data_IF_646768029457
#
_entry.id   IF_646768029457
#
_cell.length_a   1.000
_cell.length_b   1.000
_cell.length_c   1.000
_cell.angle_alpha   90.00
_cell.angle_beta   90.00
_cell.angle_gamma   90.00
#
_symmetry.space_group_name_H-M   'P 1'
#
loop_
_entity.id
_entity.type
_entity.pdbx_description
1 polymer ?
#
# COMPACT_ATOMS: atom_id res chain seq x y z
N UNK A 1 21.40 -9.75 -8.50
CA UNK A 1 20.15 -9.48 -9.06
C UNK A 1 19.70 -9.13 -10.25
N UNK A 2 20.39 -8.49 -11.10
CA UNK A 2 20.61 -8.47 -12.75
C UNK A 2 20.68 -9.81 -13.57
N UNK A 3 21.53 -10.95 -12.25
CA UNK A 3 21.33 -12.49 -12.92
C UNK A 3 20.16 -12.99 -12.71
N UNK A 4 18.93 -12.34 -11.57
CA UNK A 4 17.85 -13.21 -11.53
C UNK A 4 16.57 -12.38 -12.74
N UNK A 5 16.80 -11.12 -12.96
CA UNK A 5 16.41 -10.47 -14.68
C UNK A 5 16.57 -11.59 -15.83
N UNK A 6 18.08 -11.57 -15.53
CA UNK A 6 18.26 -12.60 -16.41
C UNK A 6 17.88 -13.94 -16.82
N UNK A 7 17.79 -14.61 -15.73
CA UNK A 7 16.57 -15.72 -15.36
C UNK A 7 15.54 -15.74 -15.93
N UNK A 8 15.08 -15.14 -15.24
CA UNK A 8 13.49 -14.82 -15.20
C UNK A 8 12.99 -13.93 -17.11
N UNK A 9 13.82 -13.08 -16.98
CA UNK A 9 14.06 -12.47 -19.01
C UNK A 9 14.90 -12.82 -19.63
N UNK A 10 15.32 -13.91 -20.19
CA UNK A 10 16.98 -14.29 -20.72
C UNK A 10 16.76 -13.67 -21.89
N UNK A 11 15.58 -13.30 -22.51
CA UNK A 11 15.71 -13.20 -24.57
C UNK A 11 15.15 -11.59 -24.20
N UNK A 12 14.86 -10.80 -23.10
CA UNK A 12 13.46 -9.71 -23.14
C UNK A 12 14.72 -8.39 -22.67
N UNK A 13 14.57 -7.21 -23.04
CA UNK A 13 15.09 -6.00 -22.41
C UNK A 13 14.55 -5.84 -21.40
N UNK A 14 15.42 -4.83 -20.15
CA UNK A 14 14.80 -4.42 -18.87
C UNK A 14 13.29 -4.14 -19.11
N UNK A 15 12.81 -2.99 -20.24
CA UNK A 15 12.34 -2.79 -20.31
C UNK A 15 10.42 -3.25 -20.81
N UNK A 16 10.94 -4.36 -21.45
CA UNK A 16 9.90 -5.29 -21.98
C UNK A 16 9.73 -6.23 -20.44
N UNK A 17 10.68 -7.00 -19.90
CA UNK A 17 10.37 -7.81 -18.55
C UNK A 17 9.70 -7.03 -18.03
N UNK A 18 9.83 -5.47 -17.50
CA UNK A 18 8.49 -4.84 -16.70
C UNK A 18 7.65 -4.91 -17.00
N UNK A 19 7.58 -4.27 -18.27
CA UNK A 19 6.20 -4.06 -18.86
C UNK A 19 5.06 -5.16 -19.20
N UNK A 20 5.74 -6.71 -19.46
CA UNK A 20 5.30 -7.62 -19.87
C UNK A 20 4.59 -8.47 -18.71
N UNK A 21 5.69 -8.62 -17.44
CA UNK A 21 5.90 -9.54 -16.37
C UNK A 21 5.07 -8.79 -15.22
N UNK A 22 5.56 -7.29 -14.91
CA UNK A 22 5.37 -7.05 -13.70
C UNK A 22 5.40 -7.59 -12.69
N UNK A 23 6.77 -7.82 -12.05
CA UNK A 23 7.34 -8.91 -11.61
C UNK A 23 6.86 -7.93 -10.07
N UNK A 24 6.60 -8.62 -8.59
CA UNK A 24 6.13 -8.58 -7.72
C UNK A 24 6.52 -8.62 -6.25
N UNK A 25 7.45 -8.31 -5.03
CA UNK A 25 7.86 -8.84 -3.89
C UNK A 25 6.43 -8.45 -3.25
N UNK A 26 5.54 -9.80 -2.66
CA UNK A 26 4.68 -9.94 -1.87
C UNK A 26 5.33 -9.25 -0.42
N UNK A 27 4.97 -8.82 0.83
CA UNK A 27 4.98 -8.43 1.78
C UNK A 27 6.38 -7.85 2.10
N UNK A 28 6.73 -6.70 1.13
CA UNK A 28 7.82 -5.88 1.28
C UNK A 28 8.52 -5.12 2.63
N UNK A 29 8.83 -5.55 3.54
CA UNK A 29 8.47 -5.13 4.87
C UNK A 29 9.77 -4.29 5.06
N UNK A 30 10.94 -5.68 4.97
CA UNK A 30 12.36 -5.03 5.49
C UNK A 30 13.06 -5.30 3.79
N UNK A 31 13.79 -4.78 3.65
CA UNK A 31 14.07 -3.91 2.64
C UNK A 31 15.29 -3.21 2.68
N UNK A 32 16.92 -4.01 2.33
CA UNK A 32 18.08 -3.51 2.64
C UNK A 32 17.85 -2.44 1.60
N UNK A 33 18.48 -1.45 1.67
CA UNK A 33 19.07 0.41 0.97
C UNK A 33 19.39 0.03 -0.20
N UNK A 34 19.90 -0.84 -0.74
CA UNK A 34 20.90 -1.55 -2.02
C UNK A 34 19.51 -2.87 -2.75
N UNK A 35 19.13 -3.00 -2.11
CA UNK A 35 18.04 -3.53 -2.79
C UNK A 35 16.84 -3.16 -3.07
N UNK A 36 16.67 -2.10 -2.46
CA UNK A 36 15.55 -0.79 -2.36
C UNK A 36 15.90 0.13 -3.73
N UNK A 37 17.19 0.20 -4.10
CA UNK A 37 17.77 0.95 -5.68
C UNK A 37 17.81 -0.40 -6.38
N UNK A 38 18.01 -1.56 -6.40
CA UNK A 38 17.38 -2.58 -7.41
C UNK A 38 16.32 -2.59 -8.20
N UNK A 39 14.98 -2.47 -6.87
CA UNK A 39 13.62 -2.78 -7.23
C UNK A 39 13.60 -1.49 -7.71
N UNK A 40 13.67 -0.60 -7.59
CA UNK A 40 13.44 0.85 -8.57
C UNK A 40 14.32 0.88 -9.87
N UNK A 41 15.16 0.24 -9.87
CA UNK A 41 16.31 0.23 -10.81
C UNK A 41 14.91 -0.91 -12.05
N UNK A 42 14.73 -2.06 -10.94
CA UNK A 42 14.34 -3.06 -11.82
C UNK A 42 12.99 -3.08 -12.29
N UNK A 43 12.24 -1.96 -11.81
CA UNK A 43 10.59 -1.62 -11.64
C UNK A 43 9.92 -2.64 -11.24
N UNK A 44 10.32 -3.54 -10.18
CA UNK A 44 9.72 -4.31 -9.56
C UNK A 44 8.61 -3.85 -8.57
N UNK A 45 7.38 -4.23 -8.31
CA UNK A 45 6.10 -3.95 -7.77
C UNK A 45 6.21 -4.26 -6.50
N UNK A 46 6.62 -3.23 -5.21
CA UNK A 46 6.28 -3.75 -3.87
C UNK A 46 4.94 -3.98 -3.49
N UNK A 47 4.71 -5.01 -2.96
CA UNK A 47 3.06 -5.39 -2.35
C UNK A 47 3.36 -5.20 -0.44
N UNK A 48 2.57 -3.95 -0.30
CA UNK A 48 2.95 -3.84 1.05
C UNK A 48 1.59 -4.13 2.13
N UNK A 49 1.49 -4.16 3.36
CA UNK A 49 0.32 -4.08 3.85
C UNK A 49 0.61 -2.56 5.05
N UNK A 50 0.11 -2.14 4.96
CA UNK A 50 0.38 -1.02 6.09
C UNK A 50 0.03 -1.26 7.23
N UNK A 51 -0.88 -2.07 7.93
CA UNK A 51 -1.23 -2.34 8.76
C UNK A 51 -0.05 -3.16 9.85
N UNK A 52 0.46 -4.14 9.07
CA UNK A 52 1.46 -4.62 9.12
C UNK A 52 2.61 -4.19 10.30
N UNK A 53 2.87 -2.13 9.61
CA UNK A 53 4.01 -1.53 10.36
C UNK A 53 3.42 -1.13 11.47
N UNK A 54 1.95 -1.24 11.67
CA UNK A 54 1.63 -0.53 12.89
C UNK A 54 1.06 -2.03 13.75
N UNK A 55 1.05 -3.15 13.46
CA UNK A 55 0.73 -4.11 14.36
C UNK A 55 2.21 -4.30 14.67
N UNK A 56 3.25 -4.43 14.16
CA UNK A 56 4.58 -4.86 14.46
C UNK A 56 5.44 -3.81 14.77
N UNK A 57 4.98 -2.13 14.90
CA UNK A 57 5.80 -1.43 15.90
C UNK A 57 6.53 -1.48 16.98
N UNK A 58 5.34 -2.24 18.21
CA UNK A 58 5.66 -2.70 19.46
C UNK A 58 6.94 -3.45 19.65
N UNK A 59 7.61 -4.28 18.78
CA UNK A 59 8.19 -4.86 18.54
C UNK A 59 9.87 -4.88 17.54
N UNK A 60 9.23 -4.17 16.49
CA UNK A 60 10.04 -4.45 15.47
C UNK A 60 11.35 -3.55 15.91
N UNK A 61 11.55 -2.47 16.55
CA UNK A 61 13.06 -2.44 17.07
C UNK A 61 13.80 -2.76 17.92
N UNK A 62 12.95 -3.96 18.79
CA UNK A 62 13.52 -4.89 19.46
C UNK A 62 14.30 -6.02 18.79
N UNK A 63 13.58 -6.43 17.79
CA UNK A 63 13.69 -7.10 16.62
C UNK A 63 15.49 -7.12 15.94
N UNK A 64 14.92 -6.15 15.24
CA UNK A 64 16.06 -5.49 14.20
C UNK A 64 16.96 -4.68 14.97
N UNK A 65 16.81 -3.72 15.47
CA UNK A 65 17.65 -2.51 16.28
C UNK A 65 16.76 -1.45 15.62
N UNK A 66 17.04 0.01 16.29
CA UNK A 66 16.67 0.77 15.87
C UNK A 66 16.81 1.63 14.46
N UNK A 67 18.24 1.20 14.10
CA UNK A 67 18.55 1.98 12.63
C UNK A 67 18.30 1.05 11.81
N UNK A 68 18.39 -0.41 11.71
CA UNK A 68 17.47 -1.11 10.70
C UNK A 68 16.13 -0.46 10.90
N UNK A 69 15.20 -1.00 11.45
CA UNK A 69 13.94 -0.25 11.28
C UNK A 69 13.49 1.13 10.77
N UNK A 70 14.60 2.17 10.95
CA UNK A 70 14.55 3.47 10.23
C UNK A 70 14.72 3.10 9.05
N UNK A 71 15.58 2.44 8.93
CA UNK A 71 16.76 2.72 7.22
C UNK A 71 16.08 1.44 6.75
N UNK A 72 15.37 0.64 7.28
CA UNK A 72 15.13 -0.92 6.50
C UNK A 72 13.74 -1.01 6.01
N UNK A 73 13.07 -0.69 7.38
CA UNK A 73 11.98 -1.41 7.38
C UNK A 73 10.22 -0.58 6.99
N UNK A 74 9.55 -0.86 6.72
CA UNK A 74 8.12 -0.70 6.46
C UNK A 74 8.57 0.95 5.70
N UNK A 75 9.18 0.96 4.49
CA UNK A 75 9.64 2.06 3.86
C UNK A 75 8.39 2.28 3.07
N UNK A 76 7.31 2.19 2.81
CA UNK A 76 6.10 3.11 1.75
C UNK A 76 6.54 4.28 0.81
N UNK A 77 6.30 5.09 1.78
CA UNK A 77 7.09 6.70 0.74
C UNK A 77 8.24 6.40 -0.01
N UNK A 78 9.31 5.41 0.54
CA UNK A 78 10.57 5.15 0.02
C UNK A 78 10.14 4.37 -1.33
N UNK A 79 9.49 3.79 -1.40
CA UNK A 79 8.94 2.82 -2.64
C UNK A 79 7.88 3.23 -3.70
N UNK A 80 7.43 4.82 -3.47
CA UNK A 80 6.56 5.16 -4.38
C UNK A 80 6.49 4.82 -5.63
N UNK A 81 8.30 5.44 -5.97
CA UNK A 81 8.52 5.34 -7.15
C UNK A 81 8.16 4.66 -8.65
N UNK A 82 7.68 3.21 -7.47
CA UNK A 82 7.33 1.60 -8.44
C UNK A 82 6.32 1.20 -8.33
N UNK A 83 5.31 2.42 -7.78
CA UNK A 83 3.99 1.77 -7.80
C UNK A 83 3.87 0.75 -6.94
N UNK A 84 3.86 0.86 -5.46
CA UNK A 84 3.61 -0.11 -4.70
C UNK A 84 1.58 -0.14 -4.47
N UNK A 85 1.35 -1.65 -4.42
CA UNK A 85 0.33 -2.51 -3.75
C UNK A 85 0.15 -1.99 -2.39
N UNK A 86 -0.55 -1.58 -2.18
CA UNK A 86 -0.79 -1.68 -1.06
C UNK A 86 -2.59 -2.77 -0.69
N UNK A 87 -2.58 -3.16 0.61
CA UNK A 87 -3.47 -4.54 1.03
C UNK A 87 -3.34 -4.40 2.43
N UNK A 88 -4.38 -5.83 2.82
CA UNK A 88 -4.36 -6.38 4.43
C UNK A 88 -3.89 -7.52 4.81
N UNK A 89 -3.37 -8.31 3.50
CA UNK A 89 -3.52 -9.57 3.57
C UNK A 89 -4.50 -10.40 4.21
N UNK A 90 -5.35 -9.98 3.91
CA UNK A 90 -6.79 -10.79 5.06
C UNK A 90 -7.04 -11.94 4.81
N UNK A 91 -6.40 -13.47 5.72
CA UNK A 91 -7.37 -12.77 7.31
C UNK A 91 -6.29 -12.70 7.96
N UNK A 92 -4.96 -12.05 8.05
CA UNK A 92 -3.93 -11.53 8.67
C UNK A 92 -4.05 -10.26 9.19
N UNK A 93 -4.90 -9.24 8.11
CA UNK A 93 -4.91 -8.21 9.20
C UNK A 93 -6.58 -7.95 8.61
N UNK A 94 -7.48 -7.04 9.27
CA UNK A 94 -9.16 -7.01 8.91
C UNK A 94 -8.76 -6.60 7.28
N UNK A 95 -9.96 -6.69 6.51
CA UNK A 95 -10.01 -6.72 5.02
C UNK A 95 -10.38 -5.03 4.66
N UNK A 96 -10.91 -4.29 5.94
CA UNK A 96 -11.33 -2.78 5.61
C UNK A 96 -10.09 -2.13 5.33
N UNK A 97 -10.08 -1.57 3.87
CA UNK A 97 -9.40 -0.82 3.47
C UNK A 97 -8.74 0.63 3.78
N UNK A 98 -10.07 1.07 4.81
CA UNK A 98 -9.90 2.48 5.58
C UNK A 98 -8.84 2.37 6.62
N UNK A 99 -8.71 1.29 7.30
CA UNK A 99 -7.92 0.91 8.47
C UNK A 99 -6.58 0.65 7.52
N UNK A 100 -6.36 0.34 6.65
CA UNK A 100 -5.09 0.27 5.79
C UNK A 100 -4.58 1.97 5.59
N UNK A 101 -5.46 2.44 5.05
CA UNK A 101 -5.17 4.10 4.92
C UNK A 101 -4.78 4.63 5.48
N UNK A 102 -5.43 4.60 6.82
CA UNK A 102 -4.97 5.51 8.32
C UNK A 102 -3.58 4.71 8.60
N UNK A 103 -3.47 3.02 8.65
CA UNK A 103 -2.34 3.07 9.13
C UNK A 103 -0.85 3.51 8.25
N UNK A 104 -1.06 3.54 6.93
CA UNK A 104 -0.05 4.62 5.91
C UNK A 104 0.21 5.95 6.10
N UNK A 105 -0.82 6.66 6.30
CA UNK A 105 -0.76 8.13 6.79
C UNK A 105 -0.71 8.40 7.78
N UNK A 106 -1.18 7.74 9.23
CA UNK A 106 -0.83 8.15 10.89
C UNK A 106 -0.12 7.45 11.10
N UNK A 107 0.50 6.18 10.54
CA UNK A 107 1.26 5.11 11.03
C UNK A 107 1.49 5.24 12.65
N UNK A 108 -0.05 5.02 12.92
CA UNK A 108 -1.20 4.61 14.84
C UNK A 108 -1.09 3.37 14.11
N UNK A 109 -1.78 2.41 15.13
CA UNK A 109 -2.59 1.36 14.91
C UNK A 109 -4.00 2.12 14.72
N UNK A 110 -4.95 1.56 13.84
CA UNK A 110 -6.18 1.27 13.40
C UNK A 110 -7.17 1.01 14.44
N UNK A 111 -6.75 0.45 15.64
CA UNK A 111 -7.64 0.12 16.19
C UNK A 111 -7.63 0.82 17.74
N UNK A 112 -6.46 1.06 18.05
CA UNK A 112 -6.14 1.97 19.08
C UNK A 112 -5.99 3.53 18.61
N UNK A 113 -5.60 3.68 17.31
CA UNK A 113 -5.17 5.39 17.60
C UNK A 113 -3.97 6.01 17.93
N UNK A 114 -3.00 4.62 18.47
CA UNK A 114 -2.16 5.34 19.00
C UNK A 114 -0.60 4.66 18.52
N UNK A 115 0.41 5.15 18.83
CA UNK A 115 1.84 4.81 18.34
C UNK A 115 2.48 3.59 19.39
N UNK A 116 3.81 3.35 18.69
CA UNK A 116 4.47 2.66 19.57
C UNK A 116 4.55 2.57 21.26
N UNK A 117 4.65 4.12 21.20
CA UNK A 117 5.25 4.85 22.55
C UNK A 117 3.67 4.98 23.39
N UNK A 118 2.37 5.10 22.95
CA UNK A 118 0.91 4.81 23.07
C UNK A 118 0.54 6.51 22.80
N UNK A 119 1.52 7.29 22.04
CA UNK A 119 1.29 9.01 21.78
C UNK A 119 0.30 8.87 20.74
N UNK A 120 0.33 10.18 19.74
CA UNK A 120 -0.41 10.23 18.47
C UNK A 120 0.51 11.20 17.47
N UNK A 121 1.81 10.96 17.77
CA UNK A 121 2.47 11.35 16.56
C UNK A 121 3.52 10.43 15.56
N UNK A 122 2.68 9.11 15.72
CA UNK A 122 3.01 7.94 14.58
C UNK A 122 4.78 7.56 14.46
N UNK A 123 4.84 5.95 13.97
CA UNK A 123 6.01 5.21 14.51
C UNK A 123 6.45 5.93 12.75
N UNK A 124 7.72 6.51 12.60
CA UNK A 124 8.90 6.33 11.40
C UNK A 124 8.05 7.50 10.74
N UNK A 125 7.40 8.86 10.64
CA UNK A 125 6.41 9.61 9.81
C UNK A 125 7.34 9.21 8.45
N UNK A 126 8.45 9.98 8.54
CA UNK A 126 9.17 9.64 7.09
C UNK A 126 8.44 8.88 6.11
N UNK A 127 8.61 7.61 6.35
CA UNK A 127 7.51 7.17 6.16
C UNK A 127 5.78 7.39 5.64
N UNK A 128 5.66 8.13 6.15
CA UNK A 128 3.69 8.01 6.01
C UNK A 128 3.82 8.53 4.78
N UNK A 129 2.74 8.08 4.10
CA UNK A 129 2.12 8.88 2.93
C UNK A 129 0.64 9.72 2.91
N UNK A 130 0.67 10.84 1.88
CA UNK A 130 -0.52 11.42 1.84
C UNK A 130 -1.71 10.70 1.93
N UNK A 131 -3.04 11.11 2.01
CA UNK A 131 -4.46 10.55 2.04
C UNK A 131 -3.88 10.09 -0.09
N UNK A 132 -3.89 10.76 -0.78
CA UNK A 132 -3.82 10.81 -1.74
C UNK A 132 -2.76 9.64 -2.62
N UNK A 133 -1.91 9.76 -2.02
CA UNK A 133 -0.82 8.18 -2.26
C UNK A 133 -1.21 7.01 -1.49
N UNK A 134 -1.58 6.90 -0.43
CA UNK A 134 -2.69 5.87 -0.07
C UNK A 134 -3.93 5.76 -0.65
N UNK A 135 -4.85 6.63 -1.08
CA UNK A 135 -5.64 6.15 -1.90
C UNK A 135 -5.31 5.18 -3.06
N UNK A 136 -4.09 6.01 -3.84
CA UNK A 136 -3.39 5.19 -4.95
C UNK A 136 -3.06 3.56 -4.79
N UNK A 137 -2.57 3.79 -3.67
CA UNK A 137 -1.69 2.09 -3.24
C UNK A 137 -2.56 1.18 -3.14
N UNK A 138 -3.98 1.54 -2.99
CA UNK A 138 -5.19 0.52 -2.91
C UNK A 138 -6.38 0.91 -4.11
N UNK A 139 -6.42 1.92 -5.14
CA UNK A 139 -6.76 1.42 -6.12
C UNK A 139 -6.31 1.51 -7.33
N UNK A 140 -5.32 2.95 -8.14
CA UNK A 140 -4.44 1.87 -9.43
C UNK A 140 -3.48 1.65 -8.76
N UNK A 141 -2.72 1.62 -7.76
CA UNK A 141 -1.69 0.57 -7.90
C UNK A 141 -2.21 -1.34 -7.71
N UNK A 142 -3.11 -1.16 -7.16
CA UNK A 142 -3.38 -2.79 -7.41
C UNK A 142 -3.87 -3.03 -9.24
N UNK A 143 -4.57 -2.12 -9.84
CA UNK A 143 -5.00 -2.17 -11.16
C UNK A 143 -3.59 -1.96 -11.98
N UNK A 144 -2.96 -1.55 -11.99
CA UNK A 144 -0.94 -2.05 -12.15
C UNK A 144 -0.98 -2.91 -11.95
N UNK A 145 -0.75 -3.61 -10.69
CA UNK A 145 0.00 -4.87 -10.67
C UNK A 145 -0.47 -6.26 -10.79
N UNK A 146 -2.14 -5.72 -11.14
CA UNK A 146 -2.88 -7.07 -12.03
C UNK A 146 -3.19 -6.70 -13.73
N UNK A 147 -2.14 -5.68 -14.17
CA UNK A 147 -2.99 -5.88 -15.76
C UNK A 147 -4.11 -5.12 -15.53
N UNK A 148 -4.75 -4.79 -15.27
CA UNK A 148 -5.90 -3.43 -15.60
C UNK A 148 -6.03 -2.36 -15.30
N UNK A 149 -4.48 -1.54 -15.64
CA UNK A 149 -4.07 -0.15 -16.15
C UNK A 149 -5.84 0.36 -17.08
N UNK A 150 -6.50 1.61 -17.01
CA UNK A 150 -7.23 2.07 -17.08
C UNK A 150 -8.79 1.39 -17.80
N UNK A 151 -8.84 0.19 -16.83
CA UNK A 151 -9.84 -0.70 -16.38
C UNK A 151 -10.68 -0.68 -15.11
N UNK A 152 -9.62 -0.81 -14.00
CA UNK A 152 -9.88 -0.78 -12.67
C UNK A 152 -9.09 0.35 -11.93
N UNK A 153 -9.86 0.87 -10.46
CA UNK A 153 -8.97 1.89 -9.55
C UNK A 153 -8.97 3.02 -10.20
N UNK A 154 -10.02 3.35 -11.11
CA UNK A 154 -10.15 4.82 -11.00
C UNK A 154 -11.71 5.08 -11.72
N UNK A 155 -12.88 6.05 -11.81
CA UNK A 155 -13.38 6.37 -11.75
C UNK A 155 -13.72 7.45 -13.57
N UNK A 156 -13.33 6.73 -14.46
CA UNK A 156 -13.14 7.35 -15.98
C UNK A 156 -14.04 6.30 -16.80
N UNK A 157 -14.68 7.17 -18.35
CA UNK A 157 -15.03 6.72 -19.29
C UNK A 157 -14.59 5.45 -19.96
N UNK A 158 -14.79 4.43 -20.06
CA UNK A 158 -14.01 3.12 -20.40
C UNK A 158 -13.73 2.69 -19.18
N UNK A 159 -13.57 3.21 -18.07
CA UNK A 159 -13.31 2.09 -16.77
C UNK A 159 -14.19 1.02 -16.70
N UNK A 160 -13.96 -0.04 -15.75
CA UNK A 160 -15.11 -0.66 -15.16
C UNK A 160 -15.95 0.20 -14.21
N UNK A 161 -17.64 0.04 -13.80
CA UNK A 161 -18.87 0.82 -13.06
C UNK A 161 -17.79 0.30 -11.51
N UNK A 162 -17.23 0.08 -10.85
CA UNK A 162 -16.80 -0.19 -9.43
C UNK A 162 -16.53 0.65 -9.03
N UNK A 163 -17.30 0.94 -7.53
CA UNK A 163 -16.96 2.67 -6.79
C UNK A 163 -17.62 1.76 -5.83
N UNK A 164 -17.26 2.91 -4.24
CA UNK A 164 -17.90 2.86 -3.38
C UNK A 164 -18.56 4.14 -2.82
N UNK A 165 -19.82 4.36 -2.54
CA UNK A 165 -19.92 5.53 -1.32
C UNK A 165 -19.71 5.72 0.15
N UNK A 166 -19.27 6.77 0.40
CA UNK A 166 -18.98 6.94 1.81
C UNK A 166 -20.35 7.93 2.53
N UNK A 167 -19.57 7.82 3.66
CA UNK A 167 -20.99 8.38 4.52
C UNK A 167 -20.48 9.84 4.70
N UNK A 168 -19.43 10.22 3.87
CA UNK A 168 -18.19 11.46 4.43
C UNK A 168 -17.32 11.80 3.29
N UNK A 169 -16.99 13.05 2.66
CA UNK A 169 -16.48 13.28 1.77
C UNK A 169 -14.65 13.04 2.41
N UNK A 170 -14.13 12.66 1.80
CA UNK A 170 -12.64 12.49 2.18
C UNK A 170 -11.79 13.66 2.76
N UNK A 171 -11.98 15.01 1.70
CA UNK A 171 -11.50 16.12 1.29
C UNK A 171 -11.11 17.18 2.96
N UNK A 172 -12.25 16.59 3.53
CA UNK A 172 -12.56 17.85 4.86
C UNK A 172 -12.49 16.70 6.16
N UNK A 173 -11.72 15.31 5.92
CA UNK A 173 -11.92 14.51 7.32
C UNK A 173 -10.07 15.27 7.74
N UNK A 174 -10.32 14.98 9.31
CA UNK A 174 -8.67 14.76 10.04
C UNK A 174 -8.94 13.04 10.23
N UNK A 175 -6.99 12.64 10.10
CA UNK A 175 -7.06 11.59 10.05
C UNK A 175 -7.45 10.56 10.59
N UNK A 176 -7.83 10.95 12.11
CA UNK A 176 -8.43 10.22 13.03
C UNK A 176 -10.06 9.63 12.80
N UNK A 177 -10.73 10.15 11.75
CA UNK A 177 -11.79 10.11 11.24
C UNK A 177 -12.11 8.92 10.66
N UNK A 178 -11.21 8.48 9.68
CA UNK A 178 -10.72 7.66 8.51
C UNK A 178 -11.10 6.01 9.72
N UNK A 179 -10.63 5.94 10.57
CA UNK A 179 -10.79 4.87 11.12
C UNK A 179 -12.51 4.31 11.23
N UNK A 180 -12.97 5.70 11.41
CA UNK A 180 -14.91 5.51 11.77
C UNK A 180 -15.53 5.51 10.69
N UNK A 181 -14.99 5.84 9.23
CA UNK A 181 -15.52 6.06 7.84
C UNK A 181 -16.27 4.81 7.53
N UNK A 182 -17.35 4.92 7.43
CA UNK A 182 -18.60 4.10 6.82
C UNK A 182 -18.49 3.73 5.37
N UNK A 183 -18.97 2.78 4.49
CA UNK A 183 -19.57 2.71 3.83
C UNK A 183 -20.66 2.48 3.37
N UNK A 184 -21.43 3.26 2.55
CA UNK A 184 -23.00 3.26 2.62
C UNK A 184 -23.27 2.31 1.32
N UNK A 185 -22.58 2.27 0.07
CA UNK A 185 -23.07 1.47 -0.31
C UNK A 185 -21.57 1.11 -1.60
N UNK A 186 -21.42 0.08 -2.15
CA UNK A 186 -20.38 -0.52 -3.20
C UNK A 186 -20.92 -0.91 -4.13
N UNK A 187 -21.02 -0.67 -5.30
CA UNK A 187 -21.10 -1.18 -6.28
C UNK A 187 -19.61 -1.50 -7.10
N UNK A 188 -20.39 -2.88 -8.28
CA UNK A 188 -19.20 -3.96 -8.52
C UNK A 188 -19.84 -4.12 -10.07
N UNK A 189 -19.07 -3.54 -11.46
CA UNK A 189 -19.68 -3.54 -12.65
C UNK A 189 -21.69 -2.55 -12.93
N UNK A 190 -21.39 -2.00 -12.48
CA UNK A 190 -22.56 -1.02 -12.22
C UNK A 190 -23.46 -1.51 -11.36
N UNK A 191 -23.48 -2.94 -10.58
CA UNK A 191 -24.26 -3.17 -9.81
C UNK A 191 -24.18 -3.18 -8.37
N UNK A 192 -25.41 -2.25 -7.27
CA UNK A 192 -25.23 -2.38 -6.37
C UNK A 192 -25.43 -3.71 -5.94
N UNK A 193 -23.79 -4.07 -4.40
CA UNK A 193 -23.68 -5.06 -4.45
C UNK A 193 -23.67 -5.13 -2.56
N UNK A 194 -23.45 -4.14 -2.50
CA UNK A 194 -24.07 -3.46 -0.55
C UNK A 194 -24.32 -2.44 -0.79
N UNK A 195 -25.70 -2.04 0.20
CA UNK A 195 -26.18 -0.53 0.58
C UNK A 195 -26.99 -0.37 1.92
N UNK A 196 -26.75 0.28 2.74
CA UNK A 196 -27.28 0.49 4.28
C UNK A 196 -28.12 1.38 3.78
#
# INVERSE_FOLDING_TARGET
MSSALDILCPNLSQHDCQTLHRFRIEHAQIIHQDDQKRIHEMGIIPSIQPTHATSDMGYAEVRLGKKRTSEEAYRMRSLLPVNPVLGSDFPVEPPDPFQGIFAAIARRSPQTGLDADGGHHGWYMHEALTLEEALRGFTTGPAHGAFLDGKAGMIEVGAYADWVVLDKPLEDMEVDDLRALDVKETWVAGRMVYGQ
#
